data_IF_793905735858
#
_entry.id   IF_793905735858
#
_cell.length_a   1.000
_cell.length_b   1.000
_cell.length_c   1.000
_cell.angle_alpha   90.00
_cell.angle_beta   90.00
_cell.angle_gamma   90.00
#
_symmetry.space_group_name_H-M   'P 1'
#
loop_
_entity.id
_entity.type
_entity.pdbx_description
1 polymer ?
#
# COMPACT_ATOMS: atom_id res chain seq x y z
N UNK A 1 -31.59 12.62 -15.79
CA UNK A 1 -31.35 11.52 -15.85
C UNK A 1 -30.85 11.25 -14.29
N UNK A 2 -31.16 11.48 -12.86
CA UNK A 2 -30.89 11.43 -11.86
C UNK A 2 -31.11 10.10 -10.90
N UNK A 3 -29.41 9.31 -11.26
CA UNK A 3 -29.96 7.97 -10.25
C UNK A 3 -29.87 8.09 -9.00
N UNK A 4 -30.80 8.02 -8.12
CA UNK A 4 -30.16 7.98 -6.65
C UNK A 4 -31.06 7.07 -6.44
N UNK A 5 -30.93 6.26 -5.81
CA UNK A 5 -31.24 5.03 -5.13
C UNK A 5 -30.55 4.15 -3.91
N UNK A 6 -30.38 5.13 -3.05
CA UNK A 6 -30.07 4.60 -1.99
C UNK A 6 -30.38 2.95 -1.52
N UNK A 7 -29.84 2.39 -1.04
CA UNK A 7 -30.02 0.77 -0.25
C UNK A 7 -29.41 0.88 1.03
N UNK A 8 -29.70 1.64 1.76
CA UNK A 8 -29.92 1.51 3.84
C UNK A 8 -29.82 0.02 3.90
N UNK A 9 -28.72 -0.73 4.74
CA UNK A 9 -29.23 -1.69 5.41
C UNK A 9 -28.42 -1.65 6.39
N UNK A 10 -28.95 -1.40 7.51
CA UNK A 10 -28.69 -1.16 8.92
C UNK A 10 -28.92 -2.47 9.78
N UNK A 11 -27.29 -3.01 9.97
CA UNK A 11 -27.15 -4.01 11.65
C UNK A 11 -26.33 -3.28 12.86
N UNK A 12 -27.20 -2.90 13.21
CA UNK A 12 -27.02 -2.55 14.69
C UNK A 12 -27.09 -3.63 15.60
N UNK A 13 -25.64 -4.04 15.93
CA UNK A 13 -25.53 -4.82 16.98
C UNK A 13 -25.62 -3.98 18.22
N UNK A 14 -26.47 -3.91 19.21
CA UNK A 14 -26.24 -3.56 20.38
C UNK A 14 -25.54 -4.25 21.25
N UNK A 15 -24.33 -3.76 22.03
CA UNK A 15 -23.72 -4.42 22.73
C UNK A 15 -23.46 -3.40 24.40
N UNK A 16 -23.88 -2.85 25.10
CA UNK A 16 -23.51 -2.04 26.45
C UNK A 16 -22.53 -3.37 27.12
N UNK A 17 -21.21 -2.70 26.89
CA UNK A 17 -19.84 -3.21 27.86
C UNK A 17 -19.23 -1.72 28.21
N UNK A 18 -19.34 -1.22 29.56
CA UNK A 18 -18.42 -0.39 30.11
C UNK A 18 -17.53 -0.37 30.38
N UNK A 19 -16.07 -0.65 29.58
CA UNK A 19 -14.64 -1.04 30.24
C UNK A 19 -13.78 0.28 29.82
N UNK A 20 -12.99 0.85 30.19
CA UNK A 20 -12.03 1.85 30.16
C UNK A 20 -10.85 1.66 29.27
N UNK A 21 -10.68 1.50 28.15
CA UNK A 21 -9.76 1.21 27.03
C UNK A 21 -9.36 2.01 26.08
N UNK A 22 -8.62 3.10 26.20
CA UNK A 22 -8.13 3.86 24.79
C UNK A 22 -7.55 2.84 24.24
N UNK A 23 -7.86 1.41 23.53
CA UNK A 23 -8.00 0.99 22.03
C UNK A 23 -8.69 1.93 21.10
N UNK A 24 -7.32 2.84 20.58
CA UNK A 24 -7.80 3.25 19.24
C UNK A 24 -7.84 2.08 18.38
N UNK A 25 -8.52 1.25 18.27
CA UNK A 25 -9.10 -0.05 17.09
C UNK A 25 -9.17 1.03 15.94
N UNK A 26 -7.70 1.24 15.24
CA UNK A 26 -7.45 2.11 13.62
C UNK A 26 -8.38 1.08 13.05
N UNK A 27 -9.94 1.34 12.77
CA UNK A 27 -10.64 0.67 11.55
C UNK A 27 -9.49 0.88 10.15
N UNK A 28 -9.30 -0.14 9.57
CA UNK A 28 -8.74 0.02 8.20
C UNK A 28 -9.26 1.52 7.80
N UNK A 29 -8.23 2.88 7.94
CA UNK A 29 -8.51 3.58 6.64
C UNK A 29 -8.67 3.31 5.72
N UNK A 30 -9.85 3.09 4.58
CA UNK A 30 -9.78 2.66 3.07
C UNK A 30 -9.01 3.91 2.63
N UNK A 31 -7.76 4.44 3.20
CA UNK A 31 -6.98 5.24 2.93
C UNK A 31 -5.63 4.89 2.53
N UNK A 32 -4.55 5.67 1.23
CA UNK A 32 -3.47 5.21 0.91
C UNK A 32 -2.31 4.98 2.47
N UNK A 33 -1.60 3.84 2.34
CA UNK A 33 -1.15 3.56 3.21
C UNK A 33 0.00 4.99 3.56
N UNK A 34 0.43 5.04 5.02
CA UNK A 34 1.59 6.25 5.23
C UNK A 34 2.71 5.91 5.00
N UNK A 35 4.05 6.54 4.74
CA UNK A 35 5.14 6.57 4.38
C UNK A 35 6.11 5.09 5.69
N UNK A 36 5.42 5.53 6.38
CA UNK A 36 6.11 4.74 7.47
C UNK A 36 5.65 2.79 7.44
N UNK A 37 4.12 2.93 6.91
CA UNK A 37 4.10 1.27 6.35
C UNK A 37 4.64 1.20 4.94
N UNK A 38 4.94 2.11 4.28
CA UNK A 38 5.86 1.54 3.32
C UNK A 38 7.57 1.13 3.46
N UNK A 39 8.17 1.84 4.79
CA UNK A 39 8.98 1.81 5.29
C UNK A 39 9.21 0.47 5.54
N UNK A 40 8.19 -0.12 6.35
CA UNK A 40 7.97 -0.98 6.99
C UNK A 40 8.06 -2.64 6.06
N UNK A 41 7.41 -2.30 4.66
CA UNK A 41 7.44 -3.21 3.52
C UNK A 41 8.76 -2.61 2.67
N UNK A 42 9.35 -1.79 2.73
CA UNK A 42 10.65 -2.25 2.26
C UNK A 42 11.74 -2.27 3.04
N UNK A 43 11.65 -1.98 4.75
CA UNK A 43 12.32 -3.41 5.47
C UNK A 43 12.33 -4.49 5.50
N UNK A 44 11.21 -5.08 5.15
CA UNK A 44 10.98 -6.68 4.78
C UNK A 44 11.23 -7.01 3.04
N UNK A 45 11.04 -6.32 2.26
CA UNK A 45 11.47 -6.27 0.91
C UNK A 45 12.96 -6.49 0.92
N UNK A 46 13.80 -5.51 1.02
CA UNK A 46 14.61 -4.53 0.29
C UNK A 46 15.57 -5.09 1.94
N UNK A 47 15.75 -5.14 2.90
CA UNK A 47 16.34 -4.49 3.92
C UNK A 47 16.43 -2.82 4.09
N UNK A 48 15.34 -2.40 3.37
CA UNK A 48 14.82 -0.87 3.29
C UNK A 48 16.00 -0.13 2.52
N UNK A 49 16.76 -0.37 1.78
CA UNK A 49 17.46 -0.21 0.41
C UNK A 49 16.48 0.35 -0.73
N UNK A 50 15.99 1.64 -0.76
CA UNK A 50 15.32 2.21 -1.69
C UNK A 50 15.89 2.06 -3.58
N UNK A 51 17.15 1.95 -3.26
CA UNK A 51 18.27 2.24 -4.68
C UNK A 51 18.95 0.51 -4.51
N UNK A 52 18.06 -0.24 -4.16
CA UNK A 52 18.57 -1.95 -4.38
C UNK A 52 18.65 -2.44 -6.06
N UNK A 53 19.50 -3.05 -6.51
CA UNK A 53 19.27 -3.71 -7.44
C UNK A 53 20.78 -5.29 -7.70
N UNK A 54 19.78 -6.15 -7.41
CA UNK A 54 20.87 -7.14 -7.32
C UNK A 54 21.00 -7.97 -8.16
N UNK A 55 20.05 -7.50 -9.41
CA UNK A 55 20.12 -8.26 -10.56
C UNK A 55 19.04 -9.76 -10.91
N UNK A 56 18.50 -9.64 -10.01
CA UNK A 56 17.43 -10.59 -9.66
C UNK A 56 15.65 -10.34 -10.29
N UNK A 57 15.77 -9.24 -11.05
CA UNK A 57 14.74 -8.83 -11.70
C UNK A 57 13.32 -7.78 -11.14
N UNK A 58 14.29 -7.78 -10.14
CA UNK A 58 12.92 -6.77 -9.14
C UNK A 58 14.17 -5.28 -8.61
N UNK A 59 13.64 -4.36 -8.41
CA UNK A 59 14.37 -3.02 -8.28
C UNK A 59 13.51 -2.25 -7.18
N UNK A 60 14.23 -1.54 -6.26
CA UNK A 60 14.38 -0.69 -5.36
C UNK A 60 13.44 -0.97 -3.92
N UNK A 61 13.21 0.02 -3.09
CA UNK A 61 13.15 -0.75 -1.68
C UNK A 61 11.73 -1.62 -1.84
N UNK A 62 10.53 -1.21 -2.77
CA UNK A 62 9.59 -2.03 -3.07
C UNK A 62 9.55 -3.22 -3.51
N UNK A 63 10.74 -3.42 -4.27
CA UNK A 63 10.75 -5.56 -5.09
C UNK A 63 9.80 -5.23 -6.26
N UNK A 64 9.73 -3.59 -6.77
CA UNK A 64 9.04 -3.65 -7.96
C UNK A 64 9.56 -4.70 -9.14
N UNK A 65 8.74 -5.53 -9.94
CA UNK A 65 9.38 -5.84 -11.31
C UNK A 65 9.48 -4.73 -12.65
N UNK A 66 10.20 -4.73 -13.45
CA UNK A 66 10.42 -3.81 -14.32
C UNK A 66 8.64 -3.49 -15.11
N UNK A 67 7.78 -4.79 -15.57
CA UNK A 67 6.38 -4.60 -15.88
C UNK A 67 5.58 -4.05 -14.93
N UNK A 68 5.79 -4.41 -13.71
CA UNK A 68 4.90 -3.38 -12.73
C UNK A 68 4.87 -1.95 -12.60
N UNK A 69 6.28 -1.57 -12.65
CA UNK A 69 7.22 -0.39 -12.63
C UNK A 69 6.01 0.02 -13.65
N UNK A 70 6.55 -0.28 -15.23
CA UNK A 70 6.19 0.14 -16.54
C UNK A 70 4.58 0.42 -16.62
N UNK A 71 3.98 -0.25 -15.76
CA UNK A 71 1.96 -0.40 -16.07
C UNK A 71 1.73 0.48 -15.40
N UNK A 72 2.63 0.61 -14.35
CA UNK A 72 1.87 1.58 -13.21
C UNK A 72 2.22 3.00 -13.11
N UNK A 73 2.89 3.31 -14.27
CA UNK A 73 3.32 4.72 -14.99
C UNK A 73 4.36 4.89 -14.48
N UNK A 74 5.65 4.26 -14.05
CA UNK A 74 6.68 4.31 -12.78
C UNK A 74 8.15 5.12 -13.83
N UNK A 75 7.78 4.98 -15.20
CA UNK A 75 8.38 5.49 -16.17
C UNK A 75 8.40 6.97 -16.12
N UNK A 76 7.78 7.58 -15.68
CA UNK A 76 7.31 9.31 -15.44
C UNK A 76 8.36 9.33 -14.62
N UNK A 77 9.31 8.70 -13.32
CA UNK A 77 9.75 9.29 -12.44
C UNK A 77 11.57 8.94 -13.06
N UNK A 78 11.52 7.20 -13.24
CA UNK A 78 12.82 6.86 -13.73
C UNK A 78 12.62 5.39 -14.99
N UNK A 79 13.33 5.03 -15.50
CA UNK A 79 13.38 4.31 -16.17
C UNK A 79 13.06 2.64 -15.53
N UNK A 80 13.55 2.33 -14.11
CA UNK A 80 13.09 1.68 -12.87
C UNK A 80 13.30 2.09 -11.90
N UNK A 81 12.75 1.38 -11.12
CA UNK A 81 11.97 1.46 -10.17
C UNK A 81 14.02 1.90 -8.60
N UNK A 82 14.65 1.37 -8.44
CA UNK A 82 15.84 1.49 -8.25
C UNK A 82 16.19 3.22 -8.37
N UNK A 83 16.08 3.67 -9.59
CA UNK A 83 16.88 4.88 -10.06
C UNK A 83 15.49 5.62 -9.39
N UNK A 84 14.58 5.83 -9.03
CA UNK A 84 13.66 6.59 -8.17
C UNK A 84 13.79 6.90 -6.73
N UNK A 85 13.09 8.00 -6.87
CA UNK A 85 13.20 8.52 -5.26
C UNK A 85 12.36 7.81 -4.43
N UNK A 86 12.49 7.40 -3.34
CA UNK A 86 11.66 6.61 -2.16
C UNK A 86 10.20 7.33 -2.77
N UNK A 87 9.72 8.43 -2.51
CA UNK A 87 8.33 8.78 -2.72
C UNK A 87 8.15 8.99 -3.97
N UNK A 88 8.13 8.30 -5.27
CA UNK A 88 8.45 8.23 -6.55
C UNK A 88 7.82 6.51 -6.12
N UNK A 89 8.63 5.87 -5.70
CA UNK A 89 8.22 4.60 -5.79
C UNK A 89 7.34 4.26 -5.18
N UNK A 90 6.64 5.17 -3.56
CA UNK A 90 5.56 4.94 -2.93
C UNK A 90 4.62 5.45 -3.88
N UNK A 91 4.46 7.05 -4.35
CA UNK A 91 3.60 7.00 -5.21
C UNK A 91 3.19 5.70 -6.41
N UNK A 92 4.07 5.20 -7.17
CA UNK A 92 3.93 4.22 -7.57
C UNK A 92 2.89 3.06 -7.42
N UNK A 93 3.41 3.03 -5.69
CA UNK A 93 3.15 1.60 -5.28
C UNK A 93 1.24 1.91 -4.36
N UNK A 94 1.31 2.88 -4.28
CA UNK A 94 -0.31 3.69 -4.24
C UNK A 94 -1.26 2.95 -4.77
N UNK A 95 -0.22 3.08 -6.58
CA UNK A 95 -1.38 2.58 -7.64
C UNK A 95 -1.82 1.63 -7.89
N UNK A 96 -0.40 0.67 -7.14
CA UNK A 96 -0.55 -0.63 -7.42
C UNK A 96 -1.82 -1.20 -6.27
N UNK A 97 -1.17 -0.49 -4.90
CA UNK A 97 -2.26 -0.88 -3.40
C UNK A 97 -3.91 -0.45 -3.85
N UNK A 98 -3.80 0.73 -4.41
CA UNK A 98 -5.57 1.13 -4.70
C UNK A 98 -5.88 -0.11 -5.70
N UNK A 99 -5.36 -0.65 -6.67
CA UNK A 99 -5.43 -1.31 -7.78
C UNK A 99 -6.08 -3.30 -7.33
N UNK A 100 -4.58 -3.63 -6.62
CA UNK A 100 -4.57 -5.28 -6.61
C UNK A 100 -4.79 -4.86 -4.96
N UNK A 101 -4.97 -4.16 -3.99
CA UNK A 101 -4.90 -4.47 -2.52
C UNK A 101 -3.58 -4.44 -1.91
N UNK A 102 -3.47 -5.00 -0.47
CA UNK A 102 -2.12 -5.19 -0.08
C UNK A 102 -1.75 -6.89 -0.56
N UNK A 103 -2.38 -7.38 -1.09
CA UNK A 103 -1.85 -8.77 -1.65
C UNK A 103 -0.83 -8.78 -2.98
N UNK A 104 -0.65 -7.48 -3.47
CA UNK A 104 0.69 -7.48 -4.58
C UNK A 104 1.68 -7.55 -3.58
N UNK A 105 1.70 -7.56 -2.36
CA UNK A 105 2.90 -7.61 -1.29
C UNK A 105 2.58 -8.31 -0.16
N UNK A 106 2.02 -10.09 -0.56
CA UNK A 106 2.14 -11.19 -0.20
C UNK A 106 2.61 -11.42 1.38
N UNK A 107 3.79 -11.11 1.61
CA UNK A 107 4.81 -11.51 3.00
C UNK A 107 4.75 -10.44 3.98
N UNK A 108 5.47 -9.40 2.98
CA UNK A 108 5.41 -8.35 3.40
C UNK A 108 4.41 -7.01 3.84
N UNK A 109 3.15 -6.96 2.81
CA UNK A 109 2.20 -6.17 2.85
C UNK A 109 1.36 -6.08 4.13
N UNK A 110 2.07 -7.04 5.58
CA UNK A 110 1.23 -7.11 6.36
C UNK A 110 0.67 -5.68 7.24
N UNK A 111 1.78 -4.68 7.14
CA UNK A 111 1.65 -3.31 7.45
C UNK A 111 0.06 -2.73 6.76
N UNK A 112 0.18 -2.74 5.42
CA UNK A 112 -0.94 -1.90 4.30
C UNK A 112 -2.14 -2.16 4.73
N UNK A 113 -2.40 -2.90 5.51
CA UNK A 113 -3.90 -3.59 5.87
C UNK A 113 -4.35 -3.92 7.41
#
# INVERSE_FOLDING_TARGET
MQNKTAKTVRNLFVGSGIAAGLALAAAPQAGAATVAQWDQVAACESGGDWSINTGNGYYGGLQFSQQTWDGFGGQQYAPSADQATKEQQIAVAERVLAQQGPGAWPNCGGPLG
#
